data_IF_079911476587
#
_entry.id   IF_079911476587
#
_cell.length_a   1.000
_cell.length_b   1.000
_cell.length_c   1.000
_cell.angle_alpha   90.00
_cell.angle_beta   90.00
_cell.angle_gamma   90.00
#
_symmetry.space_group_name_H-M   'P 1'
#
loop_
_entity.id
_entity.type
_entity.pdbx_description
1 polymer ?
#
# COMPACT_ATOMS: atom_id res chain seq x y z
N UNK A 1 -2.80 -3.42 37.44
CA UNK A 1 -3.02 -4.23 36.51
C UNK A 1 -4.04 -3.54 34.85
N UNK A 2 -5.11 -2.39 35.67
CA UNK A 2 -6.07 -1.47 34.83
C UNK A 2 -5.31 -0.98 33.94
N UNK A 3 -3.96 -0.40 34.16
CA UNK A 3 -3.11 0.85 33.79
C UNK A 3 -1.98 0.50 32.85
N UNK A 4 -1.71 -0.69 33.09
CA UNK A 4 -1.12 -1.75 32.00
C UNK A 4 -1.58 -2.33 31.39
N UNK A 5 -2.62 -2.45 31.58
CA UNK A 5 -3.90 -3.40 30.14
C UNK A 5 -4.06 -2.30 28.93
N UNK A 6 -4.15 -0.49 29.68
CA UNK A 6 -4.75 0.65 28.85
C UNK A 6 -3.67 0.66 27.98
N UNK A 7 -2.22 0.41 28.51
CA UNK A 7 -0.83 0.83 27.98
C UNK A 7 -0.76 -0.08 26.74
N UNK A 8 -1.25 -1.40 27.19
CA UNK A 8 -0.69 -2.55 26.18
C UNK A 8 -1.67 -2.60 24.79
N UNK A 9 -2.99 -2.07 25.16
CA UNK A 9 -3.80 -1.82 24.55
C UNK A 9 -4.06 -0.47 23.04
N UNK A 10 -3.08 0.57 23.82
CA UNK A 10 -2.91 1.20 23.28
C UNK A 10 -1.90 1.06 22.02
N UNK A 11 -0.62 0.61 22.44
CA UNK A 11 0.33 0.33 21.82
C UNK A 11 -0.07 -0.60 20.63
N UNK A 12 -0.84 -1.44 20.92
CA UNK A 12 -1.85 -2.41 19.68
C UNK A 12 -1.82 -1.95 18.90
N UNK A 13 -2.78 -0.49 18.89
CA UNK A 13 -3.42 -0.10 18.09
C UNK A 13 -2.91 0.68 17.47
N UNK A 14 -1.69 1.07 17.83
CA UNK A 14 -0.60 2.35 16.91
C UNK A 14 0.41 1.19 15.89
N UNK A 15 0.31 0.11 16.38
CA UNK A 15 0.93 -0.56 15.36
C UNK A 15 0.19 -1.50 14.09
N UNK A 16 -1.04 -1.33 14.42
CA UNK A 16 -2.48 -1.87 13.29
C UNK A 16 -2.29 -0.55 12.63
N UNK A 17 -2.03 0.19 12.97
CA UNK A 17 -2.33 1.91 11.91
C UNK A 17 -0.77 1.97 11.09
N UNK A 18 -0.30 1.74 11.80
CA UNK A 18 0.91 1.64 9.86
C UNK A 18 1.05 0.58 9.31
N UNK A 19 0.22 -0.11 9.29
CA UNK A 19 0.03 -0.95 8.46
C UNK A 19 -0.58 -0.22 6.80
N UNK A 20 -1.56 0.94 7.28
CA UNK A 20 -2.04 1.66 6.10
C UNK A 20 -1.16 2.56 5.38
N UNK A 21 -0.50 3.04 6.23
CA UNK A 21 0.63 3.98 5.95
C UNK A 21 1.22 3.39 4.22
N UNK A 22 1.04 2.26 3.83
CA UNK A 22 1.49 2.60 1.99
C UNK A 22 1.84 3.41 1.35
N UNK A 23 3.27 2.98 0.49
CA UNK A 23 3.35 4.28 -0.41
C UNK A 23 2.58 4.28 -1.74
N UNK A 24 2.07 5.42 -1.96
CA UNK A 24 1.24 5.46 -3.16
C UNK A 24 3.11 5.87 -3.98
N UNK A 25 1.97 5.98 -5.50
CA UNK A 25 2.81 5.89 -6.42
C UNK A 25 1.78 6.22 -7.94
N UNK A 26 2.24 7.24 -8.51
CA UNK A 26 1.64 7.89 -9.91
C UNK A 26 2.61 7.67 -10.88
N UNK A 27 1.44 6.51 -11.98
CA UNK A 27 1.88 6.17 -13.26
C UNK A 27 1.88 7.27 -14.31
N UNK A 28 2.22 8.06 -15.15
CA UNK A 28 1.51 9.00 -16.57
C UNK A 28 1.87 7.97 -17.34
N UNK A 29 1.09 7.24 -18.00
CA UNK A 29 0.56 6.81 -19.27
C UNK A 29 1.35 7.66 -21.01
N UNK A 30 1.38 6.40 -21.56
CA UNK A 30 1.35 7.21 -23.00
C UNK A 30 0.50 7.69 -23.98
N UNK A 31 -1.01 7.39 -23.02
CA UNK A 31 -2.21 6.80 -24.12
C UNK A 31 -3.10 8.78 -22.77
N UNK A 32 -2.14 9.24 -21.96
CA UNK A 32 -2.99 10.47 -21.11
C UNK A 32 -3.38 10.15 -19.97
N UNK A 33 -2.98 8.58 -19.54
CA UNK A 33 -3.53 8.28 -18.23
C UNK A 33 -2.93 9.14 -17.34
N UNK A 34 -3.20 9.12 -15.75
CA UNK A 34 -2.82 9.17 -14.65
C UNK A 34 -2.97 7.96 -13.94
N UNK A 35 -2.48 7.19 -13.38
CA UNK A 35 -2.52 6.06 -12.41
C UNK A 35 -1.71 5.87 -11.20
N UNK A 36 -2.65 6.02 -10.33
CA UNK A 36 -2.46 5.69 -8.68
C UNK A 36 -2.53 4.14 -8.63
N UNK A 37 -1.17 3.90 -8.09
CA UNK A 37 -0.70 2.19 -7.88
C UNK A 37 -0.50 2.72 -5.98
N UNK A 38 -0.85 1.13 -5.38
CA UNK A 38 -0.66 1.19 -3.92
C UNK A 38 1.28 0.32 -3.99
N UNK A 39 2.19 0.86 -3.43
CA UNK A 39 3.40 0.58 -3.77
C UNK A 39 3.81 1.02 -4.72
N UNK A 40 5.18 0.68 -4.92
CA UNK A 40 6.23 1.03 -6.10
C UNK A 40 5.80 -0.35 -7.68
N UNK A 41 5.42 0.08 -8.78
CA UNK A 41 5.24 -0.81 -9.79
C UNK A 41 6.43 -1.33 -10.10
N UNK A 42 6.35 -2.44 -10.07
CA UNK A 42 7.50 -3.67 -10.57
C UNK A 42 7.54 -4.49 -11.97
N UNK A 43 8.38 -4.67 -12.60
CA UNK A 43 8.23 -5.56 -13.74
C UNK A 43 8.04 -7.06 -13.54
N UNK A 44 7.03 -7.70 -13.87
CA UNK A 44 6.74 -8.95 -14.14
C UNK A 44 7.71 -9.70 -14.85
N UNK A 45 8.05 -10.77 -14.04
CA UNK A 45 9.41 -11.31 -14.64
C UNK A 45 8.89 -12.73 -15.72
N UNK A 46 7.68 -12.84 -15.80
CA UNK A 46 7.02 -14.00 -16.79
C UNK A 46 6.08 -13.65 -17.65
N UNK A 47 6.09 -12.32 -17.95
CA UNK A 47 5.40 -11.58 -18.85
C UNK A 47 6.20 -10.21 -19.71
N UNK A 48 7.05 -9.68 -18.80
CA UNK A 48 7.65 -8.55 -19.15
C UNK A 48 6.59 -6.95 -18.80
N UNK A 49 5.62 -6.96 -18.52
CA UNK A 49 5.02 -6.01 -18.30
C UNK A 49 5.19 -5.27 -16.57
N UNK A 50 4.35 -3.97 -16.85
CA UNK A 50 4.90 -3.69 -15.45
C UNK A 50 3.70 -3.97 -14.53
N UNK A 51 3.66 -4.84 -13.72
CA UNK A 51 2.58 -5.01 -12.53
C UNK A 51 2.59 -4.51 -11.61
N UNK A 52 1.18 -3.86 -11.07
CA UNK A 52 0.85 -2.80 -10.12
C UNK A 52 -0.26 -3.12 -9.56
N UNK A 53 -0.21 -2.60 -8.23
CA UNK A 53 -1.89 -2.68 -7.60
C UNK A 53 -2.44 -1.37 -7.23
N UNK A 54 -3.94 -1.29 -7.70
CA UNK A 54 -4.16 0.07 -8.26
C UNK A 54 -4.85 0.45 -6.91
N UNK A 55 -5.32 1.42 -7.08
CA UNK A 55 -5.67 2.46 -5.93
C UNK A 55 -7.31 1.56 -5.20
N UNK A 56 -7.59 0.61 -5.53
CA UNK A 56 -8.97 0.17 -5.26
C UNK A 56 -8.20 -1.64 -4.61
N UNK A 57 -7.40 -1.34 -4.58
CA UNK A 57 -6.00 -2.51 -4.63
C UNK A 57 -6.30 -4.09 -5.50
N UNK A 58 -6.76 -3.72 -6.56
CA UNK A 58 -6.72 -4.45 -7.93
C UNK A 58 -5.18 -4.99 -7.93
N UNK A 59 -4.54 -5.94 -8.62
CA UNK A 59 -3.77 -6.24 -9.22
C UNK A 59 -3.87 -5.83 -10.52
N UNK A 60 -2.96 -5.75 -11.21
CA UNK A 60 -3.51 -5.16 -12.80
C UNK A 60 -1.76 -5.60 -13.70
#
# INVERSE_FOLDING_TARGET
>A
MKKTAAIISACMLTFALSACSGSNYVMHTNDGRTIVSDGKPQTDNDIGMISYKDANGNKQ
#
